data_IF_000204238004
#
_entry.id   IF_000204238004
#
_cell.length_a   1.000
_cell.length_b   1.000
_cell.length_c   1.000
_cell.angle_alpha   90.00
_cell.angle_beta   90.00
_cell.angle_gamma   90.00
#
_symmetry.space_group_name_H-M   'P 1'
#
loop_
_entity.id
_entity.type
_entity.pdbx_description
1 polymer ?
#
# COMPACT_ATOMS: atom_id res chain seq x y z
N UNK A 1 38.16 -48.56 16.01
CA UNK A 1 37.42 -47.67 16.04
C UNK A 1 37.70 -46.70 16.71
N UNK A 2 38.71 -46.16 16.42
CA UNK A 2 39.06 -44.39 16.58
C UNK A 2 39.04 -43.49 15.37
N UNK A 3 38.30 -42.35 16.04
CA UNK A 3 38.18 -41.43 15.25
C UNK A 3 39.15 -40.42 14.37
N UNK A 4 39.59 -40.23 13.38
CA UNK A 4 40.41 -39.29 12.79
C UNK A 4 39.95 -37.70 12.79
N UNK A 5 40.29 -36.64 12.84
CA UNK A 5 40.08 -35.05 12.88
C UNK A 5 39.75 -34.87 11.44
N UNK A 6 38.92 -33.41 11.94
CA UNK A 6 38.86 -32.29 11.46
C UNK A 6 38.76 -32.48 9.51
N UNK A 7 37.73 -31.94 9.01
CA UNK A 7 37.61 -30.62 7.96
C UNK A 7 36.77 -29.66 8.38
N UNK A 8 36.36 -28.71 8.48
CA UNK A 8 35.86 -27.33 8.11
C UNK A 8 35.22 -27.44 7.00
N UNK A 9 34.56 -26.87 6.16
CA UNK A 9 34.41 -26.22 5.21
C UNK A 9 32.65 -25.61 5.34
N UNK A 10 32.87 -24.25 5.37
CA UNK A 10 32.36 -22.96 5.24
C UNK A 10 31.93 -23.43 3.48
N UNK A 11 30.92 -23.05 3.15
CA UNK A 11 30.36 -23.09 1.68
C UNK A 11 28.86 -22.26 1.71
N UNK A 12 28.81 -21.03 1.63
CA UNK A 12 27.74 -20.06 1.54
C UNK A 12 26.77 -19.99 -0.20
N UNK A 13 26.26 -20.29 0.33
CA UNK A 13 24.68 -19.99 -1.20
C UNK A 13 23.21 -19.55 0.01
N UNK A 14 23.77 -18.32 -0.58
CA UNK A 14 23.17 -17.36 -1.04
C UNK A 14 21.96 -17.41 -1.67
N UNK A 15 20.76 -16.41 -1.18
CA UNK A 15 19.40 -16.28 -1.69
C UNK A 15 17.93 -17.01 -1.45
N UNK A 16 17.47 -16.08 -0.89
CA UNK A 16 16.51 -15.77 -0.95
C UNK A 16 16.49 -14.31 -0.11
N UNK A 17 15.56 -13.04 -0.96
CA UNK A 17 15.31 -11.90 -0.59
C UNK A 17 14.33 -11.57 0.84
N UNK A 18 15.31 -11.34 1.55
CA UNK A 18 14.64 -10.46 2.57
C UNK A 18 14.45 -9.40 2.27
N UNK A 19 13.79 -8.75 0.91
CA UNK A 19 13.40 -7.83 0.55
C UNK A 19 11.85 -7.77 0.82
N UNK A 20 11.85 -7.88 1.77
CA UNK A 20 9.70 -8.08 2.57
C UNK A 20 9.84 -6.64 2.35
N UNK A 21 8.97 -6.22 0.71
CA UNK A 21 8.25 -5.04 0.58
C UNK A 21 7.49 -4.68 1.56
N UNK A 22 8.23 -3.74 2.61
CA UNK A 22 6.63 -3.67 3.54
C UNK A 22 5.84 -3.30 3.02
N UNK A 23 4.87 -4.07 3.31
CA UNK A 23 3.36 -3.47 2.77
C UNK A 23 3.02 -2.34 4.05
N UNK A 24 2.90 -1.32 3.22
CA UNK A 24 2.57 0.03 3.58
C UNK A 24 1.35 0.10 4.78
N UNK A 25 1.94 0.33 5.99
CA UNK A 25 0.83 -0.19 7.09
C UNK A 25 -0.27 1.02 6.56
N UNK A 26 -1.48 0.77 7.28
CA UNK A 26 -2.55 1.56 6.88
C UNK A 26 -2.40 3.08 7.59
N UNK A 27 -2.04 2.90 8.62
CA UNK A 27 -1.18 4.72 9.08
C UNK A 27 -0.46 5.60 8.53
N UNK A 28 0.70 4.18 7.72
CA UNK A 28 1.28 5.40 6.98
C UNK A 28 0.70 5.76 5.36
N UNK A 29 -0.19 4.56 5.01
CA UNK A 29 -0.48 5.14 3.92
C UNK A 29 -1.77 6.58 3.90
N UNK A 30 -2.60 5.90 4.68
CA UNK A 30 -3.68 7.26 5.22
C UNK A 30 -2.57 8.47 5.29
N UNK A 31 -1.03 8.81 5.82
CA UNK A 31 -0.40 9.64 5.90
C UNK A 31 0.32 9.99 4.91
N UNK A 32 0.58 9.20 3.73
CA UNK A 32 0.61 9.55 2.63
C UNK A 32 -0.42 10.15 1.64
N UNK A 33 -1.51 9.72 1.51
CA UNK A 33 -2.75 10.48 1.12
C UNK A 33 -3.01 11.89 2.07
N UNK A 34 -2.81 11.98 3.12
CA UNK A 34 -2.81 13.66 3.84
C UNK A 34 -1.64 14.25 3.39
N UNK A 35 -0.53 14.05 3.01
CA UNK A 35 0.30 14.52 2.67
C UNK A 35 0.43 14.86 1.08
N UNK A 36 -0.02 13.79 0.36
CA UNK A 36 -0.33 14.26 -0.63
C UNK A 36 -1.71 15.41 -1.18
N UNK A 37 -2.62 15.14 -0.54
CA UNK A 37 -3.73 16.53 -0.74
C UNK A 37 -2.98 17.66 0.05
N UNK A 38 -2.18 17.75 1.11
CA UNK A 38 -1.54 19.17 1.63
C UNK A 38 -0.18 19.65 0.71
N UNK A 39 -0.22 19.13 -0.65
CA UNK A 39 0.89 19.38 -1.43
C UNK A 39 -0.07 19.85 -2.94
N UNK A 40 -1.50 19.47 -2.70
CA UNK A 40 -1.76 20.38 -3.76
C UNK A 40 -2.16 21.94 -3.30
N UNK A 41 -2.60 22.26 -4.79
CA UNK A 41 -2.57 24.12 -4.45
C UNK A 41 -3.94 24.78 -3.84
N UNK A 42 -3.84 25.00 -2.80
CA UNK A 42 -4.83 26.25 -2.20
C UNK A 42 -5.98 24.88 -1.04
N UNK A 43 -5.08 24.11 -1.49
CA UNK A 43 -5.61 22.60 0.18
C UNK A 43 -5.29 23.07 1.78
N UNK A 44 -6.22 23.31 2.22
CA UNK A 44 -5.98 23.38 3.96
C UNK A 44 -5.49 22.29 4.86
N UNK A 45 -4.95 22.16 5.82
CA UNK A 45 -4.96 20.87 6.58
C UNK A 45 -6.24 20.36 6.88
N UNK A 46 -7.16 20.94 7.03
CA UNK A 46 -8.81 20.70 7.75
C UNK A 46 -9.43 19.68 6.58
N UNK A 47 -9.00 20.12 5.13
CA UNK A 47 -9.77 20.06 4.34
C UNK A 47 -9.24 18.36 3.88
N UNK A 48 -7.89 18.20 3.80
CA UNK A 48 -7.33 16.90 3.93
C UNK A 48 -7.74 16.11 4.78
N UNK A 49 -7.28 16.51 5.87
CA UNK A 49 -8.08 15.77 7.47
C UNK A 49 -9.38 15.03 7.41
N UNK A 50 -10.26 15.86 6.36
CA UNK A 50 -11.94 15.64 6.25
C UNK A 50 -11.41 14.58 4.81
N UNK A 51 -10.50 14.38 3.89
CA UNK A 51 -10.54 13.97 2.54
C UNK A 51 -10.38 12.33 3.11
N UNK A 52 -9.35 12.38 4.23
CA UNK A 52 -8.49 10.89 4.60
C UNK A 52 -9.74 10.16 5.04
N UNK A 53 -10.37 11.02 6.17
CA UNK A 53 -11.70 10.59 7.31
C UNK A 53 -12.59 10.24 6.35
N UNK A 54 -13.57 10.95 5.10
CA UNK A 54 -14.39 10.49 4.05
C UNK A 54 -13.62 9.39 3.18
N UNK A 55 -12.39 8.95 3.19
CA UNK A 55 -12.67 8.40 2.76
C UNK A 55 -12.37 6.72 3.53
N UNK A 56 -11.68 6.97 4.80
CA UNK A 56 -11.92 5.25 5.86
C UNK A 56 -13.05 5.34 5.76
N UNK A 57 -14.26 6.01 6.06
CA UNK A 57 -15.88 5.52 5.70
C UNK A 57 -16.34 5.25 4.46
N UNK A 58 -15.83 5.63 3.15
CA UNK A 58 -16.24 5.00 1.86
C UNK A 58 -15.87 3.94 1.94
N UNK A 59 -14.69 3.65 2.11
CA UNK A 59 -13.94 1.72 1.66
C UNK A 59 -14.98 0.30 2.82
N UNK A 60 -14.79 -0.28 1.59
CA UNK A 60 -15.73 -1.92 2.49
C UNK A 60 -14.65 -1.54 3.49
N UNK A 61 -15.47 -2.14 4.61
CA UNK A 61 -14.65 -2.79 6.27
C UNK A 61 -13.71 -4.02 5.62
N UNK A 62 -14.13 -4.64 5.18
CA UNK A 62 -13.36 -6.25 4.52
C UNK A 62 -12.41 -6.55 3.84
N UNK A 63 -12.01 -5.36 2.93
CA UNK A 63 -11.15 -4.61 2.67
C UNK A 63 -10.23 -3.67 2.13
N UNK A 64 -10.56 -2.97 3.57
CA UNK A 64 -10.52 -1.29 3.99
C UNK A 64 -9.01 -0.91 3.96
N UNK A 65 -8.00 -2.37 4.66
CA UNK A 65 -6.55 -2.36 4.61
C UNK A 65 -6.03 -2.61 3.45
N UNK A 66 -6.31 -3.25 2.67
CA UNK A 66 -6.02 -3.03 1.06
C UNK A 66 -6.20 -2.08 0.47
N UNK A 67 -7.44 -1.36 0.37
CA UNK A 67 -7.88 -0.54 -0.68
C UNK A 67 -7.01 0.68 -0.05
N UNK A 68 -6.91 1.27 1.24
CA UNK A 68 -6.15 1.99 1.90
C UNK A 68 -4.64 2.22 1.23
N UNK A 69 -4.51 0.46 0.91
CA UNK A 69 -3.08 1.13 0.56
C UNK A 69 -2.78 1.12 -0.72
N UNK A 70 -4.00 0.89 -1.59
CA UNK A 70 -3.90 0.50 -2.94
C UNK A 70 -3.99 2.19 -3.65
N UNK A 71 -5.42 3.38 -2.55
CA UNK A 71 -5.30 4.16 -2.99
C UNK A 71 -3.81 5.08 -2.43
N UNK A 72 -2.97 5.05 -1.85
CA UNK A 72 -1.71 5.64 -0.77
C UNK A 72 -0.52 5.51 -2.60
N UNK A 73 -0.66 3.75 -2.92
CA UNK A 73 -0.19 3.90 -3.94
C UNK A 73 -0.29 4.37 -5.41
N UNK A 74 -1.22 4.14 -5.86
CA UNK A 74 -2.20 5.24 -6.80
C UNK A 74 -2.22 6.93 -7.29
N UNK A 75 -1.89 7.55 -6.02
CA UNK A 75 -1.87 8.68 -5.85
C UNK A 75 -0.01 8.64 -5.79
N UNK A 76 0.69 8.11 -5.56
CA UNK A 76 2.25 8.07 -5.76
C UNK A 76 2.38 7.71 -7.58
N UNK A 77 1.68 7.46 -8.07
CA UNK A 77 2.49 6.65 -9.05
C UNK A 77 3.25 5.74 -9.39
N UNK A 78 2.97 4.89 -7.97
CA UNK A 78 4.50 4.00 -8.12
C UNK A 78 3.70 2.14 -8.43
N UNK A 79 4.08 2.19 -9.70
CA UNK A 79 3.60 1.52 -10.48
C UNK A 79 4.44 -0.57 -10.28
N UNK A 80 5.31 -0.24 -9.97
CA UNK A 80 6.40 -0.85 -9.34
C UNK A 80 6.03 -1.49 -7.47
N UNK A 81 5.71 -0.62 -6.76
CA UNK A 81 4.37 -0.61 -5.79
C UNK A 81 2.99 -1.25 -5.60
N UNK A 82 3.02 -1.17 -7.16
CA UNK A 82 1.30 -1.54 -7.61
C UNK A 82 1.05 -3.01 -7.88
N UNK A 83 2.18 -3.33 -8.26
CA UNK A 83 2.96 -4.81 -9.44
C UNK A 83 2.94 -5.20 -7.64
N UNK A 84 3.94 -5.23 -7.36
CA UNK A 84 4.56 -5.98 -6.05
C UNK A 84 3.17 -6.16 -4.92
N UNK A 85 2.52 -5.01 -4.67
CA UNK A 85 1.30 -5.19 -3.16
C UNK A 85 0.54 -5.84 -4.04
N UNK A 86 -0.25 -6.43 -5.62
CA UNK A 86 -0.80 -7.29 -6.20
C UNK A 86 -0.06 -8.81 -5.88
N UNK A 87 0.50 -8.64 -6.22
CA UNK A 87 1.39 -10.22 -6.14
C UNK A 87 1.67 -10.46 -4.88
N UNK A 88 1.81 -9.64 -4.06
CA UNK A 88 1.74 -9.92 -2.19
C UNK A 88 0.61 -10.28 -1.72
N UNK A 89 -0.58 -10.10 -2.07
CA UNK A 89 -1.84 -9.86 -1.75
C UNK A 89 -2.80 -10.99 -2.63
N UNK A 90 -2.04 -12.09 -3.67
CA UNK A 90 -2.40 -12.92 -4.35
C UNK A 90 -3.70 -12.32 -5.05
N UNK A 91 -3.55 -11.25 -5.83
CA UNK A 91 -5.11 -10.33 -6.24
C UNK A 91 -5.05 -10.53 -7.70
N UNK A 92 -5.81 -11.10 -8.37
CA UNK A 92 -6.29 -12.01 -9.26
C UNK A 92 -6.74 -10.58 -10.18
N UNK A 93 -6.63 -10.46 -11.78
CA UNK A 93 -6.62 -9.72 -12.49
C UNK A 93 -8.06 -9.13 -11.87
N UNK A 94 -8.98 -9.60 -12.27
CA UNK A 94 -10.51 -9.35 -12.36
C UNK A 94 -11.03 -8.37 -10.66
N UNK A 95 -10.17 -9.27 -9.96
CA UNK A 95 -10.62 -8.20 -8.52
C UNK A 95 -9.62 -7.05 -8.16
N UNK A 96 -8.29 -7.08 -8.88
CA UNK A 96 -7.39 -6.02 -8.65
C UNK A 96 -8.44 -4.64 -9.34
N UNK A 97 -8.60 -5.50 -10.78
CA UNK A 97 -9.27 -4.24 -11.67
C UNK A 97 -10.53 -3.55 -10.64
N UNK A 98 -11.39 -4.16 -10.21
CA UNK A 98 -12.56 -4.00 -9.16
C UNK A 98 -12.17 -3.23 -8.28
N UNK A 99 -11.35 -3.56 -7.30
CA UNK A 99 -10.41 -2.64 -6.19
C UNK A 99 -9.93 -1.15 -6.80
N UNK A 100 -9.43 -0.89 -7.63
CA UNK A 100 -9.10 0.00 -8.52
C UNK A 100 -10.09 1.11 -8.59
N UNK A 101 -11.02 0.36 -9.01
CA UNK A 101 -12.36 0.98 -9.91
C UNK A 101 -13.15 1.45 -8.26
N UNK A 102 -13.43 0.51 -7.58
CA UNK A 102 -13.89 1.29 -6.55
C UNK A 102 -12.94 2.21 -5.45
N UNK A 103 -11.62 1.66 -5.16
CA UNK A 103 -10.55 2.99 -4.64
C UNK A 103 -10.84 4.14 -5.29
N UNK A 104 -10.86 4.47 -6.62
CA UNK A 104 -11.21 5.57 -7.56
C UNK A 104 -12.41 6.22 -6.94
N UNK A 105 -13.38 5.04 -7.23
CA UNK A 105 -14.85 6.35 -6.69
C UNK A 105 -14.85 6.54 -5.46
N UNK A 106 -14.38 6.05 -4.39
CA UNK A 106 -13.90 6.25 -3.13
C UNK A 106 -13.08 7.49 -3.02
N UNK A 107 -12.27 7.51 -3.10
CA UNK A 107 -11.36 8.79 -3.62
C UNK A 107 -12.21 9.96 -4.18
N UNK A 108 -13.06 9.80 -5.43
CA UNK A 108 -14.00 10.83 -6.17
C UNK A 108 -14.90 11.43 -4.86
N UNK A 109 -15.34 10.45 -4.26
CA UNK A 109 -16.34 10.34 -3.16
C UNK A 109 -16.18 11.20 -1.87
N UNK A 110 -15.04 11.13 -1.67
CA UNK A 110 -14.48 12.00 -0.43
C UNK A 110 -13.78 13.40 -0.91
N UNK A 111 -12.90 13.59 -2.11
CA UNK A 111 -12.88 15.03 -2.38
C UNK A 111 -14.13 15.56 -3.21
N UNK A 112 -15.13 15.48 -3.12
CA UNK A 112 -16.38 15.72 -3.17
C UNK A 112 -17.08 16.24 -1.85
N UNK A 113 -17.22 15.26 -1.32
CA UNK A 113 -17.60 15.09 0.61
C UNK A 113 -16.83 16.66 1.03
N UNK A 114 -15.41 16.80 0.98
CA UNK A 114 -14.64 17.57 1.58
C UNK A 114 -14.39 18.99 1.08
N UNK A 115 -14.93 18.91 -0.78
CA UNK A 115 -15.05 20.29 -1.05
C UNK A 115 -13.14 20.49 -1.78
N UNK A 116 -12.70 19.30 -2.21
CA UNK A 116 -11.47 18.65 -3.21
C UNK A 116 -12.16 19.05 -4.85
#
# INVERSE_FOLDING_TARGET
MRSLSVIALLVATMGMNTALAQVLSVESAQDQLRNACKAERGTDAETCDCYVDSLAQTLPKDDFEKMVVLAAIAISGDDEKMTQFVEEQELTYDVRNEMLVDTRAALTAAEKSCGL
#
